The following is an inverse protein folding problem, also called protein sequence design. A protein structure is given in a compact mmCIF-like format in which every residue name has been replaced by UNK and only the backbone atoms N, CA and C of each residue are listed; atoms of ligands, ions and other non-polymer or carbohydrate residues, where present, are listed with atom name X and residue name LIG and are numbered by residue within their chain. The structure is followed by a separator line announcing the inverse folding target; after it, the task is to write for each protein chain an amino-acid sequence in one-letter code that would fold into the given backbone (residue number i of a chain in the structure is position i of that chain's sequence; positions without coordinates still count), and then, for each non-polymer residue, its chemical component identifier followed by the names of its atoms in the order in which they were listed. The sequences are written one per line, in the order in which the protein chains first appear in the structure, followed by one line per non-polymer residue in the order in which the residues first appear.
data_IF_627784057420
#
_entry.id   IF_627784057420
#
_cell.length_a   1.000
_cell.length_b   1.000
_cell.length_c   1.000
_cell.angle_alpha   90.00
_cell.angle_beta   90.00
_cell.angle_gamma   90.00
#
_symmetry.space_group_name_H-M   'P 1'
#
loop_
_entity.id
_entity.type
_entity.pdbx_description
1 polymer ?
#
# COMPACT_ATOMS: atom_id res chain seq x y z
N UNK A 1 -32.20 34.94 24.39
CA UNK A 1 -31.88 33.86 23.83
C UNK A 1 -30.14 34.36 23.39
N UNK A 2 -29.22 33.37 23.80
CA UNK A 2 -28.15 33.20 23.02
C UNK A 2 -28.25 32.71 21.27
N UNK A 3 -28.58 33.21 20.47
CA UNK A 3 -28.29 33.51 19.09
C UNK A 3 -27.28 32.46 18.67
N UNK A 4 -26.99 31.36 16.98
CA UNK A 4 -25.31 31.00 17.07
C UNK A 4 -24.61 31.36 16.63
N UNK A 5 -24.66 32.71 16.50
CA UNK A 5 -24.08 33.96 16.07
C UNK A 5 -22.70 34.40 17.68
N UNK A 6 -24.13 34.39 18.73
CA UNK A 6 -23.58 35.17 19.81
C UNK A 6 -22.74 33.61 20.48
N UNK A 7 -22.91 32.27 20.62
CA UNK A 7 -22.51 31.20 20.89
C UNK A 7 -20.89 31.08 20.23
N UNK A 8 -21.37 31.76 18.64
CA UNK A 8 -19.85 31.34 18.23
C UNK A 8 -18.87 32.54 18.60
N UNK A 9 -19.36 33.68 18.33
CA UNK A 9 -18.60 34.72 19.00
C UNK A 9 -17.81 34.27 20.44
N UNK A 10 -18.34 34.01 21.24
CA UNK A 10 -18.27 33.41 22.62
C UNK A 10 -17.01 32.24 22.62
N UNK A 11 -17.25 31.05 21.65
CA UNK A 11 -16.05 30.21 21.69
C UNK A 11 -14.51 30.35 20.61
N UNK A 12 -15.07 31.12 19.78
CA UNK A 12 -13.73 32.33 19.42
C UNK A 12 -13.07 33.29 20.13
N UNK A 13 -13.68 33.42 21.39
CA UNK A 13 -13.10 34.19 22.35
C UNK A 13 -12.35 33.77 23.32
N UNK A 14 -13.15 32.12 23.54
CA UNK A 14 -12.38 31.21 24.43
C UNK A 14 -10.95 30.68 23.97
N UNK A 15 -10.78 30.73 22.72
CA UNK A 15 -9.91 30.31 22.28
C UNK A 15 -8.50 31.21 21.77
N UNK A 16 -8.96 32.60 21.31
CA UNK A 16 -8.38 33.53 20.99
C UNK A 16 -8.60 34.70 21.95
N UNK A 17 -8.01 34.54 23.44
CA UNK A 17 -8.46 35.90 24.26
C UNK A 17 -7.65 36.86 23.83
N UNK A 18 -8.19 38.06 23.97
CA UNK A 18 -7.03 39.29 23.95
C UNK A 18 -6.53 39.90 24.89
N UNK A 19 -6.56 39.09 26.27
CA UNK A 19 -5.85 39.55 27.22
C UNK A 19 -4.51 38.54 27.26
N UNK A 20 -3.41 39.11 28.02
CA UNK A 20 -2.37 38.21 27.42
C UNK A 20 -1.56 37.51 28.65
N UNK A 21 -2.83 36.88 29.74
CA UNK A 21 -2.22 36.02 30.63
C UNK A 21 -3.02 34.34 29.99
N UNK A 22 -1.76 33.62 29.84
CA UNK A 22 -1.60 32.28 29.46
C UNK A 22 -2.66 31.63 30.76
N UNK A 23 -3.66 31.65 30.73
CA UNK A 23 -4.78 30.64 31.38
C UNK A 23 -4.37 29.34 31.09
N UNK A 24 -4.35 27.97 32.11
CA UNK A 24 -3.85 27.13 32.29
C UNK A 24 -5.09 25.93 31.35
N UNK A 25 -6.27 26.63 31.23
CA UNK A 25 -6.76 25.90 30.37
C UNK A 25 -6.87 26.26 28.51
N UNK A 26 -5.93 27.65 28.63
CA UNK A 26 -5.33 27.77 26.94
C UNK A 26 -4.66 26.91 26.65
N UNK A 27 -3.39 26.60 27.48
CA UNK A 27 -2.54 25.56 27.91
C UNK A 27 -2.99 23.89 27.28
N UNK A 28 -4.02 23.96 27.63
CA UNK A 28 -4.74 22.67 27.78
C UNK A 28 -5.38 22.10 26.51
N UNK A 29 -5.95 23.38 26.16
CA UNK A 29 -6.80 23.68 24.43
C UNK A 29 -5.87 23.39 23.14
N UNK A 30 -4.64 24.07 23.62
CA UNK A 30 -3.58 24.23 22.61
C UNK A 30 -2.73 22.51 22.68
N UNK A 31 -2.76 22.31 23.90
CA UNK A 31 -2.48 20.67 23.91
C UNK A 31 -3.25 19.81 23.55
N UNK A 32 -4.61 19.68 23.54
CA UNK A 32 -5.30 18.85 22.70
C UNK A 32 -5.08 18.92 21.44
N UNK A 33 -5.12 20.14 20.60
CA UNK A 33 -4.85 20.67 19.30
C UNK A 33 -3.48 20.21 18.83
N UNK A 34 -2.51 20.15 19.18
CA UNK A 34 -1.37 19.80 19.00
C UNK A 34 -1.26 18.00 19.40
N UNK A 35 -2.24 17.42 19.96
CA UNK A 35 -2.46 15.82 20.43
C UNK A 35 -3.32 15.29 19.04
N UNK A 36 -4.56 15.91 18.71
CA UNK A 36 -5.03 16.09 17.38
C UNK A 36 -4.05 15.82 16.01
N UNK A 37 -3.68 16.61 16.13
CA UNK A 37 -2.20 17.16 14.63
C UNK A 37 -1.41 15.96 15.14
N UNK A 38 -0.56 16.27 15.94
CA UNK A 38 0.00 14.30 16.06
C UNK A 38 -0.61 13.47 15.48
N UNK A 39 -1.72 12.76 15.96
CA UNK A 39 -2.50 11.56 16.08
C UNK A 39 -2.98 11.51 14.62
N UNK A 40 -3.16 12.68 13.49
CA UNK A 40 -3.50 13.24 12.18
C UNK A 40 -1.96 12.43 11.56
N UNK A 41 -0.94 12.79 11.65
CA UNK A 41 0.18 12.92 10.90
C UNK A 41 0.05 11.21 10.83
N UNK A 42 0.28 10.11 11.34
CA UNK A 42 0.47 8.72 11.80
C UNK A 42 -0.49 8.02 10.70
N UNK A 43 -1.60 8.92 10.76
CA UNK A 43 -3.09 8.33 10.28
C UNK A 43 -3.10 8.76 8.50
N UNK A 44 -2.34 9.54 7.80
CA UNK A 44 -1.84 9.85 6.59
C UNK A 44 -1.33 9.31 6.09
N UNK A 45 0.20 9.12 6.49
CA UNK A 45 1.32 8.68 6.42
C UNK A 45 0.84 6.75 6.25
N UNK A 46 0.12 6.43 6.81
CA UNK A 46 -0.45 4.60 6.92
C UNK A 46 -1.18 4.62 6.20
N UNK A 47 -2.48 5.78 5.76
CA UNK A 47 -3.67 5.35 4.80
C UNK A 47 -2.75 5.26 3.07
N UNK A 48 -1.96 6.56 3.08
CA UNK A 48 -0.76 6.99 2.01
C UNK A 48 -0.38 5.96 1.44
N UNK A 49 0.86 5.71 2.28
CA UNK A 49 1.63 4.71 1.87
C UNK A 49 1.20 2.96 2.05
N UNK A 50 0.12 2.58 2.71
CA UNK A 50 -1.11 1.44 2.25
C UNK A 50 -1.69 1.57 1.03
N UNK A 51 -2.15 2.47 0.43
CA UNK A 51 -2.84 2.38 -0.64
C UNK A 51 -1.62 2.52 -1.84
N UNK A 52 -0.40 3.04 -1.78
CA UNK A 52 0.20 3.37 -2.41
C UNK A 52 1.20 2.09 -2.87
N UNK A 53 1.59 1.08 -1.63
CA UNK A 53 2.08 -0.51 -1.97
C UNK A 53 0.68 -0.83 -2.44
N UNK A 54 -0.58 -1.40 -1.89
CA UNK A 54 -1.28 -2.00 -2.76
C UNK A 54 -1.62 -1.58 -4.15
N UNK A 55 -1.54 -0.73 -4.47
CA UNK A 55 -1.25 0.03 -6.16
C UNK A 55 -0.75 -0.84 -6.49
N UNK A 56 0.90 -0.36 -5.90
CA UNK A 56 2.10 -0.41 -6.63
C UNK A 56 2.32 -2.00 -7.20
N UNK A 57 1.89 -3.19 -5.49
CA UNK A 57 2.04 -4.21 -5.80
C UNK A 57 0.72 -5.01 -6.63
N UNK A 58 -0.34 -4.49 -6.62
CA UNK A 58 -1.14 -4.69 -7.77
C UNK A 58 -0.97 -4.28 -9.39
N UNK A 59 -0.43 -3.28 -9.70
CA UNK A 59 0.17 -2.99 -11.03
C UNK A 59 1.73 -3.85 -11.25
N UNK A 60 2.10 -4.31 -10.47
CA UNK A 60 3.37 -5.43 -10.54
C UNK A 60 2.60 -6.72 -11.15
N UNK A 61 1.81 -7.05 -10.29
CA UNK A 61 1.14 -8.36 -9.94
C UNK A 61 0.50 -8.68 -11.60
N UNK A 62 -0.34 -7.89 -11.99
CA UNK A 62 -1.32 -7.63 -12.99
C UNK A 62 0.24 -7.56 -13.97
N UNK A 63 0.64 -6.90 -14.16
CA UNK A 63 1.51 -6.37 -15.50
C UNK A 63 2.32 -7.34 -15.73
N UNK A 64 3.12 -7.99 -14.59
CA UNK A 64 4.38 -9.25 -14.46
C UNK A 64 4.02 -10.48 -14.28
N UNK A 65 3.09 -10.64 -14.07
CA UNK A 65 2.37 -12.02 -13.80
C UNK A 65 0.88 -12.44 -14.58
N UNK A 66 -0.08 -11.74 -14.25
CA UNK A 66 -1.11 -12.49 -14.57
C UNK A 66 -2.10 -11.52 -15.99
N UNK A 67 -1.36 -10.75 -15.99
CA UNK A 67 -2.33 -9.87 -17.21
C UNK A 67 -3.81 -9.20 -16.59
N UNK A 68 -4.56 -8.38 -16.96
CA UNK A 68 -5.53 -8.17 -16.67
C UNK A 68 -6.94 -9.27 -16.38
N UNK A 69 -6.55 -10.47 -17.53
CA UNK A 69 -7.51 -11.42 -17.56
C UNK A 69 -5.91 -12.78 -18.14
N UNK A 70 -6.30 -13.81 -17.48
CA UNK A 70 -5.83 -15.01 -17.72
C UNK A 70 -6.15 -16.12 -18.30
N UNK A 71 -6.33 -16.16 -19.72
CA UNK A 71 -6.84 -17.38 -20.36
C UNK A 71 -6.27 -18.69 -20.02
N UNK A 72 -6.72 -19.54 -19.52
CA UNK A 72 -5.96 -20.84 -19.00
C UNK A 72 -6.64 -21.81 -20.48
N UNK A 73 -5.59 -22.49 -21.01
CA UNK A 73 -6.26 -23.69 -21.98
C UNK A 73 -6.08 -24.87 -21.53
N UNK A 74 -7.15 -25.44 -22.10
CA UNK A 74 -7.37 -26.99 -21.85
C UNK A 74 -5.82 -27.75 -22.17
N UNK A 75 -5.53 -28.26 -21.52
CA UNK A 75 -3.81 -29.13 -21.54
C UNK A 75 -4.16 -30.25 -22.63
N UNK A 76 -5.38 -30.65 -22.34
CA UNK A 76 -5.72 -31.77 -23.97
C UNK A 76 -5.86 -30.87 -25.12
N UNK A 77 -5.79 -30.05 -25.42
CA UNK A 77 -6.33 -29.15 -26.88
C UNK A 77 -5.15 -29.18 -27.42
N UNK A 78 -5.61 -29.75 -28.69
CA UNK A 78 -4.59 -29.90 -30.43
C UNK A 78 -3.46 -28.46 -29.98
N UNK A 79 -4.30 -26.96 -29.44
CA UNK A 79 -3.82 -25.86 -29.42
C UNK A 79 -2.38 -26.05 -29.05
N UNK A 80 -2.31 -26.28 -27.73
CA UNK A 80 -1.04 -26.36 -27.30
C UNK A 80 0.05 -27.25 -27.60
N UNK A 81 -0.24 -28.52 -28.15
CA UNK A 81 1.03 -29.24 -28.90
C UNK A 81 2.02 -28.52 -29.71
N UNK A 82 1.80 -27.67 -30.45
CA UNK A 82 2.77 -27.05 -31.52
C UNK A 82 2.75 -25.67 -30.89
N UNK A 83 4.14 -24.93 -30.99
CA UNK A 83 4.38 -23.96 -31.07
C UNK A 83 3.99 -22.74 -31.79
N UNK A 84 3.58 -23.00 -33.29
CA UNK A 84 2.69 -21.83 -33.90
C UNK A 84 1.46 -22.22 -33.67
N UNK A 85 0.87 -22.95 -33.48
CA UNK A 85 -0.85 -23.34 -33.12
C UNK A 85 -1.06 -22.56 -32.07
N UNK A 86 -0.19 -22.32 -30.85
CA UNK A 86 -0.25 -21.64 -29.78
C UNK A 86 -0.22 -20.60 -29.84
N UNK A 87 0.75 -19.98 -30.39
CA UNK A 87 1.28 -18.59 -31.17
C UNK A 87 0.16 -17.89 -31.75
N UNK A 88 -0.47 -18.38 -33.13
CA UNK A 88 -1.49 -18.03 -33.86
C UNK A 88 -2.68 -18.19 -32.61
N UNK A 89 -3.27 -18.58 -31.51
CA UNK A 89 -3.84 -18.53 -31.20
C UNK A 89 -4.41 -17.89 -30.13
N UNK A 90 -2.94 -17.05 -29.70
CA UNK A 90 -2.62 -16.35 -28.85
C UNK A 90 -3.09 -14.85 -29.35
N UNK A 91 -3.12 -14.88 -31.28
CA UNK A 91 -3.31 -13.64 -32.17
C UNK A 91 -5.14 -13.41 -32.09
N UNK A 92 -5.82 -14.11 -32.02
CA UNK A 92 -7.10 -14.56 -32.10
C UNK A 92 -7.65 -13.48 -31.14
N UNK A 93 -6.68 -13.42 -29.76
CA UNK A 93 -7.55 -12.80 -29.07
C UNK A 93 -7.43 -11.21 -29.10
N UNK A 94 -6.85 -10.73 -30.00
CA UNK A 94 -6.52 -9.14 -30.64
C UNK A 94 -7.64 -8.69 -31.59
N UNK A 95 -9.12 -9.34 -31.48
CA UNK A 95 -10.05 -9.40 -32.48
C UNK A 95 -11.22 -9.03 -31.37
N UNK A 96 -10.77 -9.15 -30.03
CA UNK A 96 -11.74 -9.23 -28.94
C UNK A 96 -11.67 -7.81 -28.62
N UNK A 97 -13.44 -6.78 -28.33
CA UNK A 97 -12.94 -5.67 -28.04
C UNK A 97 -12.61 -5.78 -26.65
N UNK A 98 -11.57 -4.38 -26.47
CA UNK A 98 -11.10 -4.09 -25.19
C UNK A 98 -9.85 -5.06 -24.97
N UNK A 99 -8.83 -5.61 -25.62
CA UNK A 99 -7.67 -6.40 -25.93
C UNK A 99 -6.81 -5.39 -26.32
N UNK A 100 -5.63 -4.88 -25.54
CA UNK A 100 -5.01 -3.92 -26.15
C UNK A 100 -3.52 -4.96 -26.59
N UNK A 101 -3.10 -6.61 -25.67
CA UNK A 101 -2.33 -7.15 -26.10
C UNK A 101 -2.52 -8.70 -25.57
N UNK A 102 -2.15 -9.42 -26.02
CA UNK A 102 -2.46 -10.96 -25.79
C UNK A 102 -0.88 -11.77 -26.28
N UNK A 103 -0.24 -12.23 -24.58
CA UNK A 103 0.99 -12.92 -25.21
C UNK A 103 0.72 -14.37 -24.44
N UNK A 104 1.32 -15.40 -24.72
CA UNK A 104 1.08 -17.03 -24.87
C UNK A 104 2.24 -16.68 -23.86
N UNK A 105 1.65 -17.96 -23.14
CA UNK A 105 2.86 -18.18 -21.83
C UNK A 105 2.59 -19.81 -21.45
N UNK A 106 4.07 -20.20 -21.07
CA UNK A 106 4.05 -21.55 -20.32
C UNK A 106 4.81 -21.29 -19.34
N UNK A 107 4.03 -21.67 -18.34
CA UNK A 107 4.59 -21.87 -17.10
C UNK A 107 4.90 -23.38 -16.24
N UNK A 108 6.12 -23.52 -15.77
CA UNK A 108 6.25 -25.30 -15.50
C UNK A 108 7.46 -24.98 -14.05
N UNK A 109 7.05 -25.56 -12.98
CA UNK A 109 7.89 -25.39 -11.56
C UNK A 109 9.38 -26.08 -12.47
N UNK A 110 10.25 -25.70 -11.28
CA UNK A 110 11.64 -26.32 -11.96
C UNK A 110 12.85 -25.83 -10.59
N UNK A 111 13.78 -27.17 -10.91
CA UNK A 111 15.03 -26.91 -10.03
C UNK A 111 15.94 -25.78 -10.70
N UNK A 112 16.70 -24.92 -10.25
CA UNK A 112 17.62 -24.17 -11.06
C UNK A 112 18.64 -24.54 -10.43
N UNK A 113 20.09 -25.03 -11.30
CA UNK A 113 21.39 -25.32 -10.77
C UNK A 113 22.42 -24.65 -10.75
N UNK A 114 23.44 -24.38 -9.85
CA UNK A 114 24.65 -23.80 -10.44
C UNK A 114 25.68 -24.60 -10.12
N UNK A 115 26.88 -24.27 -10.32
CA UNK A 115 27.88 -25.68 -10.23
C UNK A 115 28.07 -26.09 -8.39
N UNK A 116 27.30 -24.62 -7.62
CA UNK A 116 27.46 -25.04 -6.37
C UNK A 116 26.38 -24.90 -5.57
N UNK A 117 25.33 -23.97 -6.14
CA UNK A 117 24.06 -24.07 -5.34
C UNK A 117 22.80 -24.20 -6.34
N UNK A 118 21.61 -24.09 -4.94
CA UNK A 118 20.58 -24.86 -6.14
C UNK A 118 19.46 -24.33 -5.70
N UNK A 119 18.53 -23.61 -5.99
CA UNK A 119 16.94 -23.20 -5.72
C UNK A 119 15.91 -23.51 -6.46
N UNK A 120 14.47 -23.40 -5.34
CA UNK A 120 13.39 -24.21 -6.65
C UNK A 120 13.32 -22.67 -7.33
N UNK A 121 12.65 -22.45 -8.90
CA UNK A 121 12.46 -21.58 -9.59
C UNK A 121 11.00 -21.62 -10.34
N UNK A 122 10.26 -21.03 -10.94
CA UNK A 122 9.33 -21.07 -11.70
C UNK A 122 9.79 -20.94 -13.16
N UNK A 123 9.93 -21.66 -14.09
CA UNK A 123 10.24 -21.34 -15.44
C UNK A 123 9.04 -20.58 -16.33
N UNK A 124 8.85 -19.66 -16.63
CA UNK A 124 8.25 -18.51 -17.58
C UNK A 124 8.90 -18.34 -18.92
N UNK A 125 7.85 -19.31 -19.82
CA UNK A 125 8.38 -19.50 -21.21
C UNK A 125 7.75 -18.29 -21.96
N UNK A 126 8.15 -17.65 -22.29
CA UNK A 126 7.36 -16.37 -23.38
C UNK A 126 7.64 -15.81 -24.72
N UNK A 127 7.37 -15.01 -25.45
CA UNK A 127 7.99 -14.37 -26.75
C UNK A 127 8.72 -13.13 -26.18
N UNK A 128 9.83 -13.34 -26.89
CA UNK A 128 11.19 -12.24 -26.46
C UNK A 128 10.40 -10.76 -26.82
N UNK A 129 9.23 -10.99 -27.53
CA UNK A 129 8.52 -9.92 -27.97
C UNK A 129 7.88 -8.81 -26.62
N UNK A 130 7.12 -9.57 -25.61
CA UNK A 130 6.97 -9.03 -24.44
C UNK A 130 8.02 -8.41 -24.02
N UNK A 131 9.31 -8.53 -24.06
CA UNK A 131 10.21 -7.37 -23.09
C UNK A 131 10.74 -6.17 -24.18
N UNK A 132 10.31 -5.94 -25.48
CA UNK A 132 10.26 -4.92 -26.22
C UNK A 132 8.65 -4.52 -26.32
N UNK A 133 7.71 -4.89 -26.98
CA UNK A 133 6.41 -4.33 -27.30
C UNK A 133 5.87 -3.83 -26.27
N UNK A 134 5.53 -4.40 -24.99
CA UNK A 134 4.62 -4.42 -23.97
C UNK A 134 5.52 -3.26 -22.96
N UNK A 135 5.39 -1.98 -23.65
CA UNK A 135 5.59 -1.27 -22.13
C UNK A 135 5.43 -1.21 -20.95
N UNK A 136 4.08 -1.60 -20.40
CA UNK A 136 3.73 -1.82 -19.14
C UNK A 136 4.46 -2.82 -18.58
N UNK A 137 4.93 -4.14 -19.42
CA UNK A 137 5.93 -5.15 -18.49
C UNK A 137 7.22 -4.98 -18.39
N UNK A 138 7.65 -4.33 -19.68
CA UNK A 138 9.24 -4.37 -19.60
C UNK A 138 9.33 -2.61 -18.74
N UNK A 139 8.87 -1.32 -18.21
CA UNK A 139 9.15 -0.33 -17.38
C UNK A 139 9.22 -0.83 -15.99
N UNK A 140 8.39 -2.18 -15.60
CA UNK A 140 8.67 -2.46 -14.43
C UNK A 140 9.92 -3.14 -14.07
N UNK A 141 11.16 -3.36 -14.73
CA UNK A 141 12.26 -4.00 -15.06
C UNK A 141 12.83 -3.79 -15.10
N UNK A 142 14.22 -3.62 -14.11
CA UNK A 142 15.93 -2.68 -14.08
C UNK A 142 16.33 -3.94 -14.82
N UNK A 143 17.23 -3.63 -15.57
CA UNK A 143 18.54 -4.62 -16.02
C UNK A 143 19.65 -4.19 -15.05
N UNK A 144 19.98 -5.41 -14.02
CA UNK A 144 21.13 -5.08 -13.32
C UNK A 144 22.64 -5.92 -13.78
N UNK A 145 22.63 -6.93 -15.03
CA UNK A 145 23.80 -6.98 -15.57
C UNK A 145 23.31 -7.72 -16.88
N UNK A 146 23.89 -7.81 -17.35
CA UNK A 146 23.65 -7.94 -19.19
C UNK A 146 22.72 -7.26 -20.02
N UNK A 147 22.17 -8.05 -21.15
CA UNK A 147 21.42 -7.47 -22.19
C UNK A 147 20.09 -8.31 -22.36
N UNK A 148 18.95 -7.54 -22.46
CA UNK A 148 17.68 -8.11 -22.85
C UNK A 148 17.65 -8.31 -24.65
N UNK A 149 18.57 -7.76 -25.06
CA UNK A 149 18.53 -7.47 -26.27
C UNK A 149 19.17 -9.52 -27.32
N UNK A 150 20.10 -9.94 -26.23
CA UNK A 150 19.89 -11.09 -26.86
C UNK A 150 19.43 -12.38 -25.75
N UNK A 151 18.40 -11.99 -25.41
CA UNK A 151 17.13 -12.84 -25.46
C UNK A 151 16.16 -13.29 -26.77
N UNK A 152 15.73 -15.11 -27.10
CA UNK A 152 15.56 -14.68 -28.01
C UNK A 152 16.25 -15.42 -29.34
N UNK A 153 17.72 -14.26 -29.26
CA UNK A 153 18.35 -14.25 -30.23
C UNK A 153 18.95 -15.85 -30.57
N UNK A 154 19.67 -16.77 -29.57
CA UNK A 154 19.65 -17.94 -29.64
C UNK A 154 19.15 -18.82 -28.81
N UNK A 155 18.73 -20.33 -29.15
CA UNK A 155 17.74 -20.89 -28.89
C UNK A 155 17.63 -21.31 -26.94
N UNK A 156 18.78 -21.15 -26.42
CA UNK A 156 18.81 -21.43 -25.23
C UNK A 156 19.22 -20.33 -24.13
N UNK A 157 18.73 -19.14 -24.48
CA UNK A 157 19.18 -17.98 -23.75
C UNK A 157 18.11 -17.69 -22.45
N UNK A 158 19.05 -17.64 -21.29
CA UNK A 158 17.41 -16.77 -20.14
C UNK A 158 17.72 -15.43 -19.58
N UNK A 159 16.47 -15.34 -18.91
CA UNK A 159 16.30 -13.88 -18.19
C UNK A 159 16.24 -14.32 -16.73
N UNK A 160 17.12 -13.87 -15.67
CA UNK A 160 16.67 -14.42 -14.60
C UNK A 160 16.92 -13.17 -13.62
N UNK A 161 15.99 -13.21 -12.33
CA UNK A 161 15.35 -12.25 -11.22
C UNK A 161 17.11 -12.42 -10.76
N UNK A 162 16.95 -10.83 -10.19
CA UNK A 162 18.36 -10.65 -9.45
C UNK A 162 18.57 -11.54 -8.22
N UNK A 163 17.31 -12.15 -7.44
CA UNK A 163 17.55 -12.98 -6.45
C UNK A 163 18.02 -14.10 -6.52
N UNK A 164 17.26 -14.75 -7.34
CA UNK A 164 17.81 -16.35 -8.35
C UNK A 164 19.47 -16.00 -8.98
N UNK A 165 19.93 -14.96 -9.48
CA UNK A 165 21.41 -14.85 -9.47
C UNK A 165 22.20 -14.58 -8.79
N UNK A 166 21.50 -13.64 -6.68
CA UNK A 166 22.57 -13.60 -5.89
C UNK A 166 22.31 -14.97 -5.63
N UNK A 167 21.70 -15.91 -4.88
CA UNK A 167 21.64 -17.38 -4.61
C UNK A 167 22.20 -17.96 -5.08
N UNK A 168 22.80 -18.27 -6.66
CA UNK A 168 22.97 -18.92 -7.25
C UNK A 168 24.38 -18.98 -7.41
N UNK A 169 24.80 -17.30 -7.24
CA UNK A 169 26.30 -16.79 -7.78
C UNK A 169 26.47 -17.17 -9.12
N UNK A 170 25.55 -16.39 -9.71
CA UNK A 170 25.55 -16.71 -11.39
C UNK A 170 25.43 -14.57 -11.90
N UNK A 171 26.29 -14.80 -12.80
CA UNK A 171 26.07 -13.21 -13.50
C UNK A 171 25.90 -13.59 -15.35
N UNK A 172 25.85 -12.54 -15.77
CA UNK A 172 24.96 -12.45 -17.09
C UNK A 172 26.48 -13.48 -18.39
N UNK A 173 25.93 -14.15 -19.20
CA UNK A 173 26.75 -14.71 -20.04
C UNK A 173 27.26 -16.45 -19.10
N UNK A 174 26.80 -16.43 -17.75
CA UNK A 174 26.97 -18.07 -17.43
C UNK A 174 25.59 -19.10 -17.58
N UNK A 175 26.10 -20.39 -17.75
CA UNK A 175 25.22 -21.21 -17.59
C UNK A 175 24.21 -21.82 -16.15
N UNK A 176 23.24 -21.48 -16.52
CA UNK A 176 22.50 -22.22 -15.53
C UNK A 176 21.60 -23.20 -15.86
N UNK A 177 21.80 -24.50 -15.40
CA UNK A 177 20.65 -25.54 -15.49
C UNK A 177 19.33 -25.86 -15.02
N UNK A 178 18.34 -25.87 -15.48
CA UNK A 178 17.17 -25.90 -15.06
C UNK A 178 16.53 -27.58 -15.23
N UNK A 179 16.15 -27.99 -14.11
CA UNK A 179 15.37 -29.68 -13.96
C UNK A 179 14.01 -29.67 -13.86
N UNK A 180 13.61 -30.16 -14.83
CA UNK A 180 11.92 -30.21 -14.68
C UNK A 180 11.95 -31.71 -14.17
N UNK A 181 10.50 -32.02 -14.05
CA UNK A 181 10.02 -33.43 -13.37
C UNK A 181 10.60 -34.24 -14.71
N UNK A 182 10.55 -34.24 -16.18
CA UNK A 182 10.84 -34.96 -17.41
C UNK A 182 12.10 -34.38 -17.86
N UNK A 183 13.07 -33.22 -17.62
CA UNK A 183 14.02 -33.21 -18.54
C UNK A 183 14.94 -32.25 -18.42
N UNK A 184 16.27 -32.14 -18.20
CA UNK A 184 17.40 -31.57 -17.67
C UNK A 184 17.68 -30.48 -19.00
N UNK A 185 18.24 -29.42 -18.80
CA UNK A 185 18.69 -28.16 -19.74
C UNK A 185 18.98 -27.26 -19.37
N UNK A 186 19.95 -26.91 -19.85
CA UNK A 186 20.79 -25.53 -19.36
C UNK A 186 20.75 -24.55 -20.47
N UNK A 187 20.81 -23.13 -20.15
CA UNK A 187 20.47 -22.27 -20.53
C UNK A 187 21.73 -20.78 -20.15
N UNK A 188 22.09 -20.35 -21.17
CA UNK A 188 22.78 -19.12 -21.33
C UNK A 188 22.19 -18.43 -20.72
N UNK A 189 22.62 -17.03 -19.33
CA UNK A 189 22.28 -15.89 -18.93
C UNK A 189 22.44 -14.46 -19.57
N UNK A 190 20.98 -14.43 -20.21
CA UNK A 190 21.30 -13.21 -21.21
C UNK A 190 21.25 -11.67 -20.71
N UNK A 191 20.27 -11.70 -19.32
CA UNK A 191 20.23 -10.96 -18.29
C UNK A 191 19.97 -11.31 -17.17
N UNK A 192 20.65 -10.58 -16.21
CA UNK A 192 19.66 -10.35 -14.97
C UNK A 192 18.75 -9.10 -14.79
N UNK A 193 17.50 -9.19 -13.79
CA UNK A 193 16.11 -8.27 -13.89
C UNK A 193 16.24 -8.10 -12.79
N UNK A 194 15.41 -7.29 -12.20
CA UNK A 194 15.01 -6.93 -10.88
C UNK A 194 13.46 -6.26 -11.23
N UNK A 195 12.34 -6.73 -10.92
CA UNK A 195 11.20 -6.42 -10.89
C UNK A 195 10.76 -5.51 -9.87
N UNK A 196 12.02 -5.48 -8.55
CA UNK A 196 11.61 -4.42 -7.87
C UNK A 196 10.76 -5.06 -6.33
N UNK A 197 10.18 -6.44 -6.73
CA UNK A 197 9.50 -7.17 -6.10
C UNK A 197 10.50 -8.55 -5.63
N UNK A 198 11.06 -8.93 -4.67
CA UNK A 198 11.78 -9.85 -4.42
C UNK A 198 11.40 -11.15 -4.62
N UNK A 199 9.96 -11.41 -4.03
CA UNK A 199 9.16 -12.58 -4.42
C UNK A 199 9.51 -13.06 -5.72
N UNK A 200 9.14 -12.39 -6.31
CA UNK A 200 9.10 -12.46 -8.08
C UNK A 200 10.70 -12.64 -8.85
N UNK A 201 11.51 -11.87 -8.19
CA UNK A 201 13.15 -12.17 -8.35
C UNK A 201 13.66 -13.22 -7.38
N UNK A 202 12.99 -14.09 -7.23
CA UNK A 202 13.46 -15.12 -6.12
C UNK A 202 12.84 -16.23 -6.62
N UNK A 203 12.14 -16.34 -7.65
CA UNK A 203 11.59 -17.20 -8.14
C UNK A 203 11.54 -17.39 -9.66
N UNK A 204 11.39 -16.32 -10.91
CA UNK A 204 11.14 -16.27 -12.00
C UNK A 204 12.64 -16.61 -12.92
N UNK A 205 12.49 -17.33 -14.03
CA UNK A 205 13.48 -17.54 -14.82
C UNK A 205 12.51 -17.27 -15.94
N UNK A 206 12.83 -17.16 -17.04
CA UNK A 206 12.17 -16.75 -18.27
C UNK A 206 12.82 -17.07 -19.63
N UNK A 207 12.19 -18.32 -20.25
CA UNK A 207 13.17 -18.93 -21.21
C UNK A 207 12.21 -18.23 -22.68
N UNK A 208 12.82 -18.30 -23.77
CA UNK A 208 11.74 -18.45 -25.04
C UNK A 208 10.89 -19.31 -25.44
N UNK A 209 9.66 -19.09 -25.78
CA UNK A 209 8.56 -19.42 -25.53
C UNK A 209 8.76 -21.15 -26.86
N UNK A 210 9.59 -20.85 -27.72
CA UNK A 210 9.84 -21.62 -28.53
C UNK A 210 10.82 -23.13 -27.73
N UNK A 211 11.72 -22.65 -26.83
CA UNK A 211 12.85 -23.68 -26.61
C UNK A 211 11.87 -24.27 -25.11
N UNK A 212 10.50 -23.80 -24.82
CA UNK A 212 9.84 -24.64 -23.89
C UNK A 212 8.72 -25.85 -24.05
N UNK A 213 8.70 -26.40 -26.06
CA UNK A 213 8.49 -27.04 -26.53
C UNK A 213 9.18 -28.35 -26.50
N UNK A 214 10.64 -27.90 -26.40
CA UNK A 214 11.67 -28.71 -26.50
C UNK A 214 11.99 -29.57 -25.14
N UNK A 215 11.61 -28.64 -23.91
CA UNK A 215 11.87 -28.92 -22.49
C UNK A 215 10.92 -29.28 -21.28
N UNK A 216 9.99 -28.49 -21.36
CA UNK A 216 8.51 -28.54 -20.96
C UNK A 216 8.13 -29.85 -21.14
N UNK A 217 7.51 -30.36 -20.43
CA UNK A 217 6.46 -31.18 -20.25
C UNK A 217 4.98 -30.47 -20.24
N UNK A 218 4.49 -31.41 -21.53
CA UNK A 218 2.57 -30.43 -21.50
C UNK A 218 1.71 -31.05 -20.21
N UNK A 219 2.14 -32.43 -19.92
CA UNK A 219 1.10 -32.84 -18.37
C UNK A 219 1.47 -32.11 -17.24
N UNK A 220 2.84 -31.72 -16.68
CA UNK A 220 2.68 -30.65 -15.95
C UNK A 220 3.13 -28.91 -16.13
N UNK A 221 2.92 -28.52 -17.06
CA UNK A 221 3.33 -27.29 -17.69
C UNK A 221 1.49 -26.44 -17.51
N UNK A 222 1.74 -25.50 -17.64
CA UNK A 222 0.32 -24.36 -17.61
C UNK A 222 0.35 -23.60 -18.72
N UNK A 223 -0.62 -23.69 -19.91
CA UNK A 223 -0.32 -22.93 -20.47
C UNK A 223 -1.30 -21.81 -20.87
N UNK A 224 -0.91 -20.86 -21.07
CA UNK A 224 -2.12 -19.43 -20.78
C UNK A 224 -1.95 -18.26 -21.58
N UNK A 225 -2.64 -17.81 -21.86
CA UNK A 225 -2.46 -16.39 -22.73
C UNK A 225 -3.38 -15.31 -21.38
N UNK A 226 -1.94 -14.48 -21.69
CA UNK A 226 -2.35 -13.15 -20.67
C UNK A 226 -2.84 -12.02 -21.35
N UNK A 227 -3.65 -11.54 -21.09
CA UNK A 227 -4.00 -10.60 -21.76
C UNK A 227 -4.28 -9.34 -21.31
N UNK A 228 -3.65 -7.90 -21.66
CA UNK A 228 -3.96 -6.69 -21.18
C UNK A 228 -4.83 -5.91 -22.43
N UNK A 229 -5.95 -5.64 -21.00
CA UNK A 229 -7.11 -4.55 -21.58
C UNK A 229 -6.60 -3.14 -21.79
N UNK A 230 -7.30 -2.84 -23.02
CA UNK A 230 -7.66 -1.03 -22.99
C UNK A 230 -7.99 -0.63 -21.46
N UNK A 231 -8.88 -0.55 -21.50
CA UNK A 231 -10.16 -0.36 -20.04
C UNK A 231 -9.60 -0.94 -18.46
N UNK A 232 -9.32 -0.79 -18.22
CA UNK A 232 -8.78 -1.13 -16.95
C UNK A 232 -9.54 -1.68 -15.61
N UNK A 233 -10.98 -0.40 -15.92
CA UNK A 233 -11.78 -0.74 -15.03
C UNK A 233 -12.26 -1.91 -14.84
N UNK A 234 -12.94 -2.26 -13.42
CA UNK A 234 -13.02 -3.45 -13.32
C UNK A 234 -14.72 -4.17 -13.49
N UNK A 235 -15.35 -3.18 -13.81
CA UNK A 235 -16.39 -3.58 -14.88
C UNK A 235 -15.77 -3.88 -16.60
N UNK A 236 -15.13 -3.17 -16.99
CA UNK A 236 -14.75 -3.24 -18.48
C UNK A 236 -14.21 -4.83 -18.48
N UNK A 237 -12.89 -5.04 -17.04
CA UNK A 237 -12.47 -6.44 -17.12
C UNK A 237 -13.53 -7.46 -17.05
N UNK A 238 -14.58 -7.82 -15.97
CA UNK A 238 -15.70 -8.68 -15.87
C UNK A 238 -16.12 -8.69 -17.35
N UNK A 239 -16.94 -8.02 -17.94
CA UNK A 239 -17.17 -7.91 -19.21
C UNK A 239 -16.13 -8.72 -20.46
N UNK A 240 -14.91 -8.25 -20.14
CA UNK A 240 -14.06 -9.05 -21.24
C UNK A 240 -13.94 -10.36 -20.62
N UNK A 241 -13.86 -10.72 -19.25
CA UNK A 241 -13.76 -12.07 -19.14
C UNK A 241 -15.15 -13.13 -19.64
N UNK A 242 -16.08 -12.29 -19.54
CA UNK A 242 -17.25 -12.91 -20.04
C UNK A 242 -17.03 -12.87 -21.73
N UNK A 243 -16.69 -12.46 -21.98
CA UNK A 243 -16.44 -12.16 -24.04
C UNK A 243 -16.05 -13.22 -24.54
N UNK A 244 -14.59 -13.55 -23.63
CA UNK A 244 -13.89 -14.21 -23.82
C UNK A 244 -13.96 -15.87 -23.59
N UNK A 245 -15.04 -16.01 -22.56
CA UNK A 245 -15.86 -17.79 -21.88
C UNK A 245 -16.37 -17.70 -22.81
N UNK A 246 -17.36 -16.76 -23.59
CA UNK A 246 -18.52 -16.56 -24.47
C UNK A 246 -18.09 -17.23 -26.72
N UNK A 247 -16.92 -16.62 -26.19
CA UNK A 247 -16.10 -16.81 -27.49
C UNK A 247 -15.39 -17.96 -27.90
N UNK A 248 -14.91 -18.74 -26.64
CA UNK A 248 -13.90 -19.66 -26.52
C UNK A 248 -14.26 -21.30 -25.98
N UNK A 249 -15.87 -21.37 -25.91
CA UNK A 249 -16.34 -22.00 -25.08
C UNK A 249 -15.45 -24.08 -24.91
N UNK A 250 -14.94 -24.28 -23.91
CA UNK A 250 -14.96 -24.95 -23.78
C UNK A 250 -13.04 -24.99 -23.87
N UNK A 251 -12.81 -24.33 -24.71
CA UNK A 251 -11.05 -24.01 -25.12
C UNK A 251 -10.25 -23.79 -23.70
N UNK A 252 -11.07 -22.51 -23.49
CA UNK A 252 -10.48 -21.35 -22.00
C UNK A 252 -10.79 -21.66 -21.29
N UNK A 253 -10.55 -21.41 -19.81
CA UNK A 253 -10.81 -20.86 -18.99
C UNK A 253 -10.43 -18.87 -18.33
N UNK A 254 -11.35 -18.14 -18.38
CA UNK A 254 -10.97 -16.89 -18.19
C UNK A 254 -10.99 -16.89 -16.68
N UNK A 255 -9.73 -16.21 -16.10
CA UNK A 255 -9.67 -15.71 -14.56
C UNK A 255 -9.05 -14.38 -15.16
N UNK A 256 -10.12 -13.25 -14.27
CA UNK A 256 -9.54 -12.35 -13.48
C UNK A 256 -8.35 -11.77 -12.92
N UNK A 257 -7.46 -11.33 -12.49
CA UNK A 257 -6.11 -11.09 -12.07
C UNK A 257 -6.36 -11.25 -10.79
N UNK A 258 -7.37 -10.34 -10.09
CA UNK A 258 -8.10 -10.66 -8.50
C UNK A 258 -8.28 -12.41 -8.25
N UNK A 259 -9.18 -12.82 -9.28
CA UNK A 259 -9.19 -14.33 -9.07
C UNK A 259 -8.23 -15.39 -8.72
N UNK A 260 -7.37 -14.97 -10.16
CA UNK A 260 -5.70 -16.22 -9.78
C UNK A 260 -4.79 -15.56 -8.37
N UNK A 261 -4.83 -14.15 -8.11
CA UNK A 261 -4.42 -13.94 -6.82
C UNK A 261 -4.91 -13.36 -5.70
N UNK A 262 -6.20 -14.50 -5.47
CA UNK A 262 -7.17 -13.82 -4.73
C UNK A 262 -6.76 -14.03 -3.21
N UNK A 263 -5.67 -14.74 -2.90
CA UNK A 263 -4.76 -15.05 -1.60
C UNK A 263 -4.18 -14.45 -0.97
N UNK A 264 -3.44 -13.73 -2.17
CA UNK A 264 -2.82 -12.76 -1.47
C UNK A 264 -3.33 -11.55 -1.90
N UNK A 265 -4.46 -10.90 -2.05
CA UNK A 265 -5.19 -9.77 -2.20
C UNK A 265 -6.10 -9.49 -0.85
N UNK A 266 -6.46 -11.13 -0.32
CA UNK A 266 -7.32 -10.79 0.86
C UNK A 266 -6.43 -10.95 2.16
N UNK A 267 -5.10 -11.19 2.49
CA UNK A 267 -4.29 -10.84 2.82
C UNK A 267 -4.44 -9.30 2.97
N UNK A 268 -3.66 -8.87 1.73
CA UNK A 268 -3.45 -7.31 1.92
C UNK A 268 -4.93 -6.16 1.85
N UNK A 269 -6.11 -7.25 1.99
CA UNK A 269 -7.29 -6.61 2.63
C UNK A 269 -7.67 -6.02 3.90
N UNK A 270 -6.87 -7.87 4.87
CA UNK A 270 -7.12 -7.90 6.00
C UNK A 270 -6.25 -7.26 6.79
N UNK A 271 -4.97 -7.05 6.53
CA UNK A 271 -3.74 -6.41 6.69
C UNK A 271 -4.18 -4.71 6.92
N UNK A 272 -4.82 -4.21 5.77
CA UNK A 272 -5.07 -3.04 5.52
C UNK A 272 -6.46 -2.64 6.75
N UNK A 273 -7.05 -3.49 6.38
CA UNK A 273 -8.68 -3.35 7.58
C UNK A 273 -8.18 -3.71 9.15
N UNK A 274 -6.82 -4.11 9.46
CA UNK A 274 -6.20 -4.20 10.77
C UNK A 274 -5.64 -2.64 10.97
N UNK A 275 -4.79 -2.29 10.27
CA UNK A 275 -4.43 -0.65 10.05
C UNK A 275 -5.65 0.35 10.38
N UNK A 276 -6.37 0.07 9.49
CA UNK A 276 -7.73 1.19 9.55
C UNK A 276 -8.61 1.27 11.01
N UNK A 277 -8.30 0.26 11.81
CA UNK A 277 -9.00 0.01 12.84
C UNK A 277 -8.01 0.47 14.07
N UNK A 278 -6.67 -0.05 14.18
CA UNK A 278 -5.62 0.87 14.36
C UNK A 278 -5.81 2.38 14.89
N UNK A 279 -5.51 3.11 13.36
CA UNK A 279 -5.81 4.32 13.26
C UNK A 279 -6.74 4.67 13.83
N UNK A 280 -8.45 3.90 13.36
CA UNK A 280 -9.21 4.85 14.45
C UNK A 280 -9.15 4.54 15.92
N UNK A 281 -8.44 4.18 16.90
CA UNK A 281 -8.22 3.60 17.78
C UNK A 281 -7.22 5.01 18.47
N UNK A 282 -6.25 5.02 17.41
CA UNK A 282 -4.91 6.51 17.74
C UNK A 282 -5.79 7.52 17.80
N UNK A 283 -7.12 7.45 16.99
CA UNK A 283 -8.39 9.26 16.61
C UNK A 283 -9.02 9.09 17.75
N UNK A 284 -9.51 8.11 18.72
CA UNK A 284 -10.15 7.91 19.42
C UNK A 284 -9.36 8.54 20.78
N UNK A 285 -8.55 7.99 20.97
CA UNK A 285 -7.64 8.57 22.02
C UNK A 285 -7.42 9.79 22.41
N UNK A 286 -6.77 10.23 21.20
CA UNK A 286 -6.60 11.87 20.70
C UNK A 286 -8.07 12.34 21.28
N UNK A 287 -9.10 11.62 20.82
CA UNK A 287 -10.23 12.50 20.81
C UNK A 287 -10.73 13.07 22.45
N UNK A 288 -10.23 12.29 23.35
CA UNK A 288 -10.67 11.64 24.41
C UNK A 288 -9.91 13.25 25.36
N UNK A 289 -8.43 13.65 25.00
CA UNK A 289 -7.82 14.63 25.29
C UNK A 289 -8.63 16.08 24.86
N UNK A 290 -9.19 15.94 23.81
CA UNK A 290 -10.27 16.97 23.64
C UNK A 290 -10.81 17.19 24.79
N UNK A 291 -11.77 16.01 24.96
CA UNK A 291 -13.14 15.97 26.30
C UNK A 291 -12.21 16.41 27.41
N UNK A 292 -11.13 15.91 27.74
CA UNK A 292 -10.35 16.76 28.83
C UNK A 292 -10.02 17.61 28.98
N UNK A 293 -9.52 18.53 28.04
CA UNK A 293 -8.78 20.45 27.60
C UNK A 293 -10.41 20.44 27.84
N UNK A 294 -11.62 20.15 27.52
CA UNK A 294 -13.05 20.89 27.75
C UNK A 294 -13.55 20.52 28.44
N UNK A 295 -13.30 19.63 29.70
CA UNK A 295 -13.62 19.44 30.95
C UNK A 295 -12.85 20.21 31.90
N UNK A 296 -11.59 20.68 31.57
CA UNK A 296 -10.89 21.42 32.28
C UNK A 296 -11.01 23.31 32.43
N UNK A 297 -11.49 23.43 30.63
CA UNK A 297 -11.96 24.73 30.64
C UNK A 297 -13.46 25.18 30.62
N UNK A 298 -14.33 24.25 31.11
CA UNK A 298 -15.46 24.79 31.44
C UNK A 298 -15.36 24.87 33.04
N UNK A 299 -14.12 23.96 34.03
CA UNK A 299 -13.96 23.95 35.00
C UNK A 299 -13.30 25.76 35.90
N UNK A 300 -12.68 25.75 34.68
CA UNK A 300 -12.17 27.21 34.86
C UNK A 300 -12.79 28.42 34.77
N UNK A 301 -13.83 28.37 33.71
CA UNK A 301 -14.73 29.23 33.12
C UNK A 301 -16.19 29.22 34.11
N UNK A 302 -16.10 28.46 34.93
CA UNK A 302 -17.48 28.06 35.50
C UNK A 302 -18.01 29.40 36.03
N UNK A 303 -17.43 30.40 36.79
CA UNK A 303 -17.71 32.13 37.02
C UNK A 303 -18.31 32.80 36.02
N UNK A 304 -17.89 32.62 34.76
CA UNK A 304 -18.37 33.13 33.66
C UNK A 304 -19.48 32.93 33.39
N UNK A 305 -19.70 31.74 33.03
CA UNK A 305 -20.70 30.57 32.78
C UNK A 305 -21.80 30.58 33.69
N UNK A 306 -21.60 31.38 35.24
CA UNK A 306 -22.54 31.53 35.71
C UNK A 306 -22.75 32.98 35.93
N UNK A 307 -22.17 34.06 36.05
CA UNK A 307 -22.53 35.10 35.28
C UNK A 307 -23.39 35.26 34.07
N UNK A 308 -22.95 34.62 32.87
CA UNK A 308 -24.30 34.69 31.78
C UNK A 308 -25.43 33.77 31.96
N UNK A 309 -25.45 32.91 32.82
CA UNK A 309 -26.95 32.59 32.98
C UNK A 309 -27.50 33.14 33.94
N UNK A 310 -27.03 34.29 35.12
CA UNK A 310 -27.90 35.14 35.67
C UNK A 310 -28.30 35.89 34.85
N UNK A 311 -27.56 36.54 33.53
CA UNK A 311 -28.24 37.52 32.89
C UNK A 311 -28.65 36.84 31.35
N UNK A 312 -29.31 35.82 31.95
CA UNK A 312 -30.36 34.77 30.54
C UNK A 312 -29.96 34.19 30.17
N UNK A 313 -28.47 34.41 29.53
CA UNK A 313 -27.62 33.01 29.00
C UNK A 313 -28.46 31.54 28.65
N UNK A 314 -28.55 30.92 27.60
CA UNK A 314 -30.00 29.85 28.04
C UNK A 314 -28.36 28.52 27.98
N UNK A 315 -29.01 27.71 28.87
CA UNK A 315 -28.14 26.46 28.47
C UNK A 315 -27.84 25.55 27.75
N UNK A 316 -29.02 25.72 26.65
CA UNK A 316 -28.55 25.66 25.15
C UNK A 316 -27.25 25.76 24.18
N UNK A 317 -27.64 27.12 24.68
CA UNK A 317 -26.14 28.17 24.09
C UNK A 317 -25.06 28.14 24.15
N UNK A 318 -24.84 27.86 25.55
CA UNK A 318 -23.53 27.48 26.34
C UNK A 318 -23.25 26.18 26.47
N UNK A 319 -23.86 25.30 25.56
CA UNK A 319 -23.59 23.75 25.75
C UNK A 319 -23.09 24.09 24.08
N UNK A 320 -23.55 24.83 23.27
CA UNK A 320 -23.32 25.02 22.23
C UNK A 320 -22.15 25.49 21.56
N UNK A 321 -21.71 26.59 22.59
CA UNK A 321 -20.53 26.77 22.36
C UNK A 321 -19.39 26.47 22.73
N UNK A 322 -19.07 25.31 23.83
CA UNK A 322 -18.22 24.64 24.03
C UNK A 322 -18.21 23.41 23.51
N UNK A 323 -19.03 23.21 22.42
CA UNK A 323 -19.31 21.81 21.16
C UNK A 323 -18.63 22.79 20.22
N UNK A 324 -19.03 23.50 19.78
CA UNK A 324 -18.15 24.48 18.54
C UNK A 324 -16.40 24.31 18.85
N UNK A 325 -16.09 25.20 20.52
CA UNK A 325 -14.66 25.08 21.13
C UNK A 325 -13.89 23.56 20.47
N UNK A 326 -14.97 22.52 20.81
CA UNK A 326 -13.79 21.09 20.37
C UNK A 326 -13.98 21.01 19.33
N UNK A 327 -15.11 21.28 18.21
CA UNK A 327 -14.91 21.14 16.76
C UNK A 327 -13.77 22.01 16.44
N UNK A 328 -13.96 23.33 16.54
CA UNK A 328 -12.52 24.13 16.62
C UNK A 328 -11.32 23.74 16.55
N UNK A 329 -11.03 22.98 17.75
CA UNK A 329 -10.14 22.10 18.38
C UNK A 329 -9.76 20.92 16.95
N UNK A 330 -10.75 20.32 16.88
CA UNK A 330 -9.89 19.16 15.65
C UNK A 330 -10.06 19.46 14.34
N UNK A 331 -10.60 20.68 14.20
CA UNK A 331 -10.49 21.83 12.64
C UNK A 331 -8.96 22.21 12.48
N UNK A 332 -8.68 22.53 13.51
CA UNK A 332 -7.07 23.47 14.02
C UNK A 332 -6.44 21.87 13.82
N UNK A 333 -6.08 20.84 14.87
CA UNK A 333 -5.58 20.09 14.59
C UNK A 333 -5.15 18.92 13.30
N UNK A 334 -6.11 19.35 12.80
CA UNK A 334 -6.68 18.73 11.37
C UNK A 334 -5.71 19.05 10.31
N UNK A 335 -5.93 21.40 10.68
CA UNK A 335 -5.09 21.92 9.49
C UNK A 335 -3.60 22.17 9.47
N UNK A 336 -3.09 21.76 10.89
CA UNK A 336 -2.03 21.57 11.48
C UNK A 336 -1.36 20.40 10.98
N UNK A 337 -1.73 19.24 11.35
CA UNK A 337 -1.80 17.50 11.16
C UNK A 337 -1.50 17.15 9.84
N UNK A 338 -2.96 17.36 8.97
CA UNK A 338 -2.67 16.88 7.35
C UNK A 338 -1.25 17.52 6.64
N UNK A 339 -1.40 18.70 6.33
CA UNK A 339 0.06 19.38 5.76
C UNK A 339 1.37 18.51 6.40
N UNK A 340 1.80 18.42 7.45
CA UNK A 340 2.90 17.61 7.85
C UNK A 340 2.47 16.09 8.12
N UNK A 341 1.16 15.51 8.05
CA UNK A 341 1.47 14.11 7.13
C UNK A 341 1.45 14.05 5.90
N UNK A 342 1.34 14.94 5.03
CA UNK A 342 1.08 14.44 3.20
C UNK A 342 2.67 14.87 3.07
N UNK A 343 3.70 15.62 3.60
CA UNK A 343 4.97 15.96 3.73
C UNK A 343 5.62 14.44 4.10
N UNK A 344 5.37 14.08 5.10
CA UNK A 344 5.80 12.87 5.69
C UNK A 344 5.79 11.77 5.10
N UNK A 345 4.27 11.25 3.97
CA UNK A 345 3.76 10.89 3.46
C UNK A 345 5.05 10.39 2.18
N UNK A 346 4.97 11.94 1.26
CA UNK A 346 5.93 12.21 -0.01
C UNK A 346 7.40 11.44 0.56
N UNK A 347 7.89 12.26 1.64
CA UNK A 347 9.45 11.62 2.00
C UNK A 347 9.47 10.44 2.75
N UNK A 348 8.47 9.33 2.92
CA UNK A 348 8.89 8.16 3.61
C UNK A 348 9.51 7.43 3.14
N UNK A 349 10.00 7.52 2.34
CA UNK A 349 11.17 6.32 1.57
C UNK A 349 12.31 7.30 1.98
N UNK A 350 12.72 8.37 2.25
CA UNK A 350 13.68 9.18 2.70
C UNK A 350 13.97 9.05 4.23
N UNK A 351 12.65 9.12 5.26
CA UNK A 351 12.62 8.92 6.34
C UNK A 351 12.70 7.52 6.90
N UNK A 352 12.77 6.41 6.16
CA UNK A 352 12.75 5.60 6.85
C UNK A 352 14.18 5.01 6.35
N UNK A 353 14.96 5.18 5.03
CA UNK A 353 16.61 5.79 4.83
C UNK A 353 16.49 5.60 6.10
N UNK A 354 16.64 7.32 6.91
CA UNK A 354 17.31 7.63 7.59
C UNK A 354 17.01 7.32 8.76
N UNK A 355 16.19 7.10 9.52
CA UNK A 355 16.13 5.45 10.71
C UNK A 355 16.59 4.53 10.55
N UNK A 356 16.92 3.86 8.96
CA UNK A 356 17.50 2.74 9.04
C UNK A 356 19.12 2.91 9.50
N UNK A 357 19.45 4.60 8.95
CA UNK A 357 21.10 4.82 9.22
C UNK A 357 21.19 5.42 10.69
N UNK A 358 20.41 5.73 11.44
CA UNK A 358 20.11 6.05 12.66
C UNK A 358 20.27 4.68 13.39
N UNK A 359 19.76 3.76 13.70
CA UNK A 359 19.54 2.81 14.05
C UNK A 359 20.79 1.48 13.95
N UNK A 360 21.43 1.49 12.51
CA UNK A 360 22.28 1.01 12.62
C UNK A 360 23.79 1.76 12.80
N UNK A 361 23.87 3.10 13.23
CA UNK A 361 24.61 3.59 13.47
C UNK A 361 25.05 3.81 14.77
N UNK A 362 23.58 3.55 15.57
CA UNK A 362 23.19 3.53 17.04
C UNK A 362 23.91 2.15 17.32
N UNK A 363 23.60 1.42 16.57
CA UNK A 363 23.74 -0.19 17.28
C UNK A 363 25.34 -0.43 16.72
N UNK A 364 26.28 0.17 15.95
CA UNK A 364 27.47 0.24 15.65
C UNK A 364 28.03 0.88 17.32
N UNK A 365 27.33 1.46 17.42
CA UNK A 365 27.83 2.52 18.59
C UNK A 365 27.52 1.63 20.13
N UNK A 366 26.32 1.09 20.28
CA UNK A 366 26.24 0.49 21.07
C UNK A 366 27.38 -1.12 21.52
N UNK A 367 27.84 -1.41 20.34
CA UNK A 367 28.97 -2.64 19.89
C UNK A 367 29.99 -2.51 20.43
N UNK A 368 30.67 -1.44 19.81
CA UNK A 368 32.24 -0.77 20.14
C UNK A 368 32.75 -0.52 21.61
N UNK A 369 31.32 -0.89 22.41
CA UNK A 369 31.76 -1.09 24.00
C UNK A 369 32.15 -1.80 24.54
N UNK A 370 33.70 -1.83 25.10
CA UNK A 370 34.90 -2.61 25.29
C UNK A 370 33.96 -3.88 26.72
N UNK A 371 34.34 -4.94 25.96
CA UNK A 371 33.90 -5.90 27.14
C UNK A 371 32.74 -7.09 26.91
N UNK A 372 31.77 -6.12 25.59
CA UNK A 372 30.64 -7.43 25.08
C UNK A 372 31.35 -8.16 23.96
N UNK A 373 31.10 -9.81 24.00
CA UNK A 373 31.19 -10.46 22.66
C UNK A 373 29.97 -10.28 22.12
N UNK A 374 29.90 -9.51 21.44
CA UNK A 374 28.69 -9.51 20.71
C UNK A 374 28.37 -10.20 18.86
N UNK A 375 27.89 -11.05 18.40
CA UNK A 375 28.08 -11.07 17.47
C UNK A 375 28.06 -9.70 16.39
N UNK A 376 28.38 -9.79 15.33
CA UNK A 376 28.91 -9.22 14.30
C UNK A 376 27.11 -8.25 14.05
N UNK A 377 27.26 -7.15 14.12
CA UNK A 377 26.08 -6.35 14.14
C UNK A 377 25.11 -6.26 12.25
N UNK A 378 24.27 -7.30 12.94
CA UNK A 378 23.03 -7.51 11.51
C UNK A 378 22.40 -6.09 11.25
N UNK A 379 23.20 -5.57 10.05
CA UNK A 379 22.02 -4.68 9.62
C UNK A 379 20.78 -4.60 9.49
N UNK A 380 20.36 -3.36 10.10
CA UNK A 380 18.88 -3.97 10.18
C UNK A 380 18.03 -2.99 8.83
N UNK A 381 17.73 -3.53 8.20
CA UNK A 381 17.27 -3.30 6.93
C UNK A 381 15.16 -3.14 7.31
N UNK A 382 14.94 -1.85 7.62
CA UNK A 382 13.63 -1.75 7.79
C UNK A 382 12.30 -2.27 7.30
N UNK A 383 13.26 -1.88 5.56
CA UNK A 383 12.57 -2.23 4.31
C UNK A 383 12.96 -3.22 3.67
N UNK A 384 12.95 -4.51 4.08
CA UNK A 384 13.50 -5.87 3.77
C UNK A 384 12.53 -5.44 2.14
N UNK A 385 13.62 -5.72 1.53
CA UNK A 385 12.89 -6.31 -0.58
C UNK A 385 12.00 -7.23 -0.27
N UNK A 386 12.22 -8.13 0.55
CA UNK A 386 11.64 -9.72 0.57
C UNK A 386 10.28 -9.29 0.48
N UNK A 387 9.45 -8.39 1.41
CA UNK A 387 8.40 -7.75 1.96
C UNK A 387 7.40 -6.73 1.33
N UNK A 388 8.64 -6.58 0.67
CA UNK A 388 8.68 -5.01 0.54
C UNK A 388 8.81 -4.24 -1.01
N UNK A 389 8.40 -3.63 -1.40
CA UNK A 389 8.49 -2.20 -2.67
C UNK A 389 9.87 -1.93 -2.37
N UNK A 390 11.24 -2.08 -3.48
CA UNK A 390 12.14 -1.13 -2.98
C UNK A 390 11.74 0.55 -2.87
N UNK A 391 10.81 1.10 -3.20
CA UNK A 391 10.88 2.35 -3.49
C UNK A 391 9.09 1.84 -3.33
N UNK A 392 8.54 2.43 -2.25
CA UNK A 392 6.94 2.55 -2.28
C UNK A 392 6.33 3.72 -2.81
N UNK A 393 5.69 3.58 -3.43
CA UNK A 393 4.94 4.30 -4.43
C UNK A 393 3.88 5.43 -3.47
N UNK A 394 3.63 6.23 -3.73
CA UNK A 394 2.94 7.43 -2.61
C UNK A 394 1.72 7.61 -4.02
N UNK A 395 0.46 7.01 -2.91
CA UNK A 395 -0.42 7.48 -4.27
C UNK A 395 -1.50 8.58 -3.03
N UNK A 396 -1.86 9.48 -3.63
CA UNK A 396 -2.55 10.29 -2.54
C UNK A 396 -3.82 10.57 -3.10
N UNK A 397 -4.86 10.26 -2.86
CA UNK A 397 -6.32 10.18 -3.05
C UNK A 397 -7.12 11.41 -2.29
N UNK A 398 -7.38 12.09 -3.02
CA UNK A 398 -8.17 13.42 -2.45
C UNK A 398 -9.38 13.04 -1.41
N UNK A 399 -10.20 11.88 -2.34
CA UNK A 399 -11.04 11.02 -1.59
C UNK A 399 -11.10 10.83 0.03
N UNK A 400 -10.08 10.28 -0.14
CA UNK A 400 -9.79 9.79 1.73
C UNK A 400 -9.27 10.48 2.30
N UNK A 401 -8.30 11.54 2.03
CA UNK A 401 -8.16 12.62 2.54
C UNK A 401 -9.37 13.27 2.88
N UNK A 402 -10.54 13.47 2.63
CA UNK A 402 -11.68 14.31 2.74
C UNK A 402 -12.08 13.66 3.51
N UNK A 403 -12.44 12.10 3.69
CA UNK A 403 -12.91 11.30 4.77
C UNK A 403 -11.99 10.75 6.13
N UNK A 404 -10.71 11.12 6.10
CA UNK A 404 -9.68 11.44 7.21
C UNK A 404 -10.61 12.95 8.12
N UNK A 405 -10.41 13.91 7.26
CA UNK A 405 -10.66 14.75 7.74
C UNK A 405 -12.25 15.41 8.45
N UNK A 406 -12.98 14.75 7.71
CA UNK A 406 -14.34 14.23 8.10
C UNK A 406 -14.72 13.47 9.29
N UNK A 407 -14.11 12.28 9.45
CA UNK A 407 -13.81 11.34 10.37
C UNK A 407 -13.17 12.18 11.91
N UNK A 408 -12.27 13.14 11.57
CA UNK A 408 -11.65 13.49 12.58
C UNK A 408 -12.42 14.63 13.50
N UNK A 409 -12.98 15.86 12.48
CA UNK A 409 -13.65 16.56 12.57
C UNK A 409 -15.12 15.92 13.80
N UNK A 410 -15.48 15.03 13.12
CA UNK A 410 -17.25 14.90 13.49
C UNK A 410 -16.38 13.67 14.70
N UNK A 411 -15.65 12.67 15.00
CA UNK A 411 -15.49 11.75 16.57
C UNK A 411 -15.48 13.39 17.54
N UNK A 412 -14.22 14.48 17.14
CA UNK A 412 -14.12 15.63 17.75
C UNK A 412 -15.41 16.19 18.82
N UNK A 413 -16.46 16.65 17.63
CA UNK A 413 -17.88 17.17 18.11
C UNK A 413 -18.44 16.06 18.65
N UNK A 414 -18.38 14.36 18.53
CA UNK A 414 -18.50 13.66 19.43
C UNK A 414 -18.40 13.41 21.03
N UNK A 415 -16.99 13.68 21.03
CA UNK A 415 -16.77 13.58 22.42
C UNK A 415 -16.53 14.94 23.00
N UNK A 416 -16.99 15.93 22.16
CA UNK A 416 -17.21 17.14 22.70
C UNK A 416 -18.87 17.34 23.30
N UNK A 417 -19.44 16.56 23.01
CA UNK A 417 -21.14 16.55 23.60
C UNK A 417 -21.21 16.34 25.26
N UNK A 418 -20.34 15.50 25.74
CA UNK A 418 -20.16 15.25 27.12
C UNK A 418 -20.61 16.54 27.85
N UNK A 419 -18.77 17.05 27.53
CA UNK A 419 -18.28 18.17 28.61
C UNK A 419 -19.21 19.19 28.02
N UNK A 420 -19.47 19.58 27.01
CA UNK A 420 -20.11 20.76 26.15
C UNK A 420 -22.02 20.59 26.89
N UNK A 421 -22.39 19.44 27.83
CA UNK A 421 -23.52 19.06 27.89
C UNK A 421 -23.31 19.44 29.89
N UNK A 422 -22.41 19.06 30.24
CA UNK A 422 -21.82 19.60 31.49
C UNK A 422 -21.86 20.98 31.70
N UNK A 423 -21.06 21.56 30.95
CA UNK A 423 -21.00 23.13 30.86
C UNK A 423 -22.58 23.89 30.87
N UNK A 424 -22.92 23.85 29.53
CA UNK A 424 -24.62 23.45 29.87
C UNK A 424 -25.78 23.69 31.22
N UNK A 425 -25.53 22.36 32.13
CA UNK A 425 -26.10 22.24 32.94
C UNK A 425 -25.24 22.97 34.12
N UNK A 426 -24.34 23.21 34.19
CA UNK A 426 -24.00 24.25 35.58
C UNK A 426 -25.03 24.81 36.03
N UNK A 427 -24.77 24.95 37.56
CA UNK A 427 -25.94 25.82 38.42
C UNK A 427 -25.41 26.90 38.57
N UNK A 428 -25.64 28.26 38.80
CA UNK A 428 -25.26 29.17 38.87
C UNK A 428 -25.12 29.52 41.24
N UNK A 429 -25.62 29.42 41.54
CA UNK A 429 -25.54 29.34 42.96
C UNK A 429 -24.70 28.35 43.25
N UNK A 430 -24.28 27.80 43.22
CA UNK A 430 -23.06 26.27 43.00
C UNK A 430 -21.94 26.82 43.15
N UNK A 431 -22.16 27.35 42.25
CA UNK A 431 -20.33 28.43 41.31
C UNK A 431 -20.32 29.47 42.16
N UNK A 432 -20.91 30.48 43.15
CA UNK A 432 -20.95 31.46 44.03
C UNK A 432 -20.47 30.80 45.50
N UNK A 433 -20.83 29.77 45.50
CA UNK A 433 -20.73 29.30 47.38
C UNK A 433 -19.60 28.48 47.23
N UNK A 434 -19.20 28.19 46.32
CA UNK A 434 -17.77 27.65 46.50
C UNK A 434 -16.09 28.32 46.40
N UNK A 435 -16.74 29.54 46.34
CA UNK A 435 -15.08 30.68 46.56
C UNK A 435 -15.13 30.63 47.70
#
# INVERSE_FOLDING_TARGET
MMNIQSSFMFAKRMIFPRTGKASDARRSIIGAIVCIAISVIPLVVVITVSDGMFSGMTSRIVNLSSGHVQALLNRNSSIVKNYESFRDFSKTFLEIKNVKNAFPEIESDSLAFSKTYRTGAKVRAVEPELFFECKEFSSLFSVKDGSLEKFGGKRKTCVIGEKIASTLELSAGDKIRLVTSSKVSSYEISAVVSSGYQELDALWIFIPLESAYGFLAHETSMHSVKIMADDTSMKSVIALQRSLEDSYQGIIRAYRWDEVNASKFENFSSTRLMLVLIMFMIVLVASVNISSALVMLVMERRREIAILKSCGGSSKGISTAFLLVGGFSGFLGLILGLPVGLLCSVNVNSIVRGLEKFFNQAMALFCSIPGRKTLPPSHINLMDPAYYLQEIPIEVSFLKLFLIAFSVIFLSLIVSIIPSVKAGRERPVESFRKV
#
